data_IF_581385773102
#
_entry.id   IF_581385773102
#
_cell.length_a   1.000
_cell.length_b   1.000
_cell.length_c   1.000
_cell.angle_alpha   90.00
_cell.angle_beta   90.00
_cell.angle_gamma   90.00
#
_symmetry.space_group_name_H-M   'P 1'
#
loop_
_entity.id
_entity.type
_entity.pdbx_description
1 polymer ?
#
# COMPACT_ATOMS: atom_id res chain seq x y z
N UNK A 1 4.75 -20.04 -14.55
CA UNK A 1 5.68 -19.31 -13.44
C UNK A 1 5.88 -20.47 -12.96
N UNK A 2 5.07 -21.00 -12.02
CA UNK A 2 5.03 -22.26 -11.15
C UNK A 2 6.14 -23.27 -11.38
N UNK A 3 6.00 -23.93 -12.76
CA UNK A 3 6.34 -25.17 -13.48
C UNK A 3 8.65 -24.30 -13.98
N UNK A 4 8.77 -23.19 -13.93
CA UNK A 4 10.11 -22.98 -14.03
C UNK A 4 10.79 -23.37 -12.59
N UNK A 5 10.34 -22.92 -11.36
CA UNK A 5 10.89 -23.32 -10.38
C UNK A 5 11.29 -24.44 -10.02
N UNK A 6 10.21 -25.60 -10.30
CA UNK A 6 10.23 -27.29 -10.29
C UNK A 6 11.52 -27.55 -11.05
N UNK A 7 11.69 -26.43 -12.00
CA UNK A 7 12.60 -27.09 -12.83
C UNK A 7 13.97 -26.38 -12.36
N UNK A 8 14.02 -25.68 -11.23
CA UNK A 8 15.77 -24.72 -11.06
C UNK A 8 15.88 -24.00 -12.17
N UNK A 9 15.54 -23.19 -12.93
CA UNK A 9 16.25 -22.50 -13.98
C UNK A 9 16.16 -21.48 -13.64
N UNK A 10 15.76 -20.53 -12.62
CA UNK A 10 16.00 -19.82 -11.91
C UNK A 10 16.21 -19.51 -10.81
N UNK A 11 17.16 -17.88 -9.84
CA UNK A 11 16.75 -17.97 -8.60
C UNK A 11 15.69 -17.07 -8.24
N UNK A 12 14.31 -17.34 -7.24
CA UNK A 12 13.52 -16.24 -6.78
C UNK A 12 14.43 -15.57 -6.20
N UNK A 13 14.49 -14.82 -6.31
CA UNK A 13 15.47 -13.66 -5.34
C UNK A 13 13.69 -12.99 -4.81
N UNK A 14 13.27 -13.38 -3.28
CA UNK A 14 12.01 -12.87 -3.10
C UNK A 14 12.30 -11.29 -2.20
N UNK A 15 11.73 -10.39 -3.14
CA UNK A 15 12.20 -9.08 -2.69
C UNK A 15 10.57 -8.66 -2.28
N UNK A 16 10.72 -7.05 -1.34
CA UNK A 16 9.61 -7.18 -1.05
C UNK A 16 8.45 -6.86 -1.50
N UNK A 17 8.76 -5.92 -2.62
CA UNK A 17 7.64 -5.73 -3.57
C UNK A 17 6.88 -7.41 -3.62
N UNK A 18 7.16 -8.33 -4.51
CA UNK A 18 6.76 -9.36 -4.78
C UNK A 18 5.65 -10.15 -3.40
N UNK A 19 6.94 -10.01 -2.34
CA UNK A 19 5.64 -10.07 -1.09
C UNK A 19 4.31 -9.29 -1.03
N UNK A 20 4.58 -7.91 -0.86
CA UNK A 20 3.81 -7.29 -0.87
C UNK A 20 2.43 -7.18 -1.78
N UNK A 21 2.70 -7.47 -3.15
CA UNK A 21 1.97 -7.86 -3.89
C UNK A 21 1.77 -9.39 -3.70
N UNK A 22 2.54 -10.25 -3.76
CA UNK A 22 1.22 -11.83 -3.17
C UNK A 22 0.40 -11.81 -2.14
N UNK A 23 0.60 -11.07 -1.13
CA UNK A 23 -0.47 -10.89 -0.10
C UNK A 23 -1.78 -10.38 0.06
N UNK A 24 -1.31 -9.10 -1.03
CA UNK A 24 -2.31 -8.18 -0.93
C UNK A 24 -3.62 -8.27 -1.93
N UNK A 25 -2.41 -9.09 -3.05
CA UNK A 25 -3.70 -9.73 -4.49
C UNK A 25 -4.33 -10.69 -3.76
N UNK A 26 -3.94 -11.74 -2.27
CA UNK A 26 -4.48 -12.68 -2.48
C UNK A 26 -5.75 -12.19 -1.30
N UNK A 27 -5.64 -11.33 -0.67
CA UNK A 27 -6.17 -10.52 0.76
C UNK A 27 -7.49 -9.92 -0.39
N UNK A 28 -7.38 -8.90 -1.52
CA UNK A 28 -8.75 -9.02 -2.35
C UNK A 28 -9.40 -9.51 -2.69
N UNK A 29 -9.52 -10.50 -2.65
CA UNK A 29 -10.80 -11.53 -3.09
C UNK A 29 -11.85 -11.79 -1.59
N UNK A 30 -11.25 -11.28 -0.58
CA UNK A 30 -11.95 -11.52 0.17
C UNK A 30 -12.92 -10.55 0.40
N UNK A 31 -14.19 -10.36 0.98
CA UNK A 31 -15.29 -9.83 1.30
C UNK A 31 -14.55 -8.61 2.17
N UNK A 32 -14.90 -7.09 2.18
CA UNK A 32 -14.04 -5.92 2.26
C UNK A 32 -14.60 -5.86 3.64
N UNK A 33 -15.40 -6.41 4.66
CA UNK A 33 -15.11 -6.36 6.25
C UNK A 33 -14.35 -7.58 6.41
N UNK A 34 -14.41 -8.58 5.49
CA UNK A 34 -12.90 -9.72 6.44
C UNK A 34 -11.65 -9.13 6.03
N UNK A 35 -11.48 -8.78 5.04
CA UNK A 35 -10.79 -8.24 4.55
C UNK A 35 -9.72 -7.31 5.52
N UNK A 36 -10.60 -5.76 5.97
CA UNK A 36 -10.80 -4.99 6.63
C UNK A 36 -10.41 -5.39 8.33
N UNK A 37 -10.98 -6.20 8.93
CA UNK A 37 -10.98 -6.85 10.12
C UNK A 37 -9.42 -7.62 10.36
N UNK A 38 -8.89 -8.14 8.84
CA UNK A 38 -7.82 -8.68 9.20
C UNK A 38 -6.24 -8.01 9.34
N UNK A 39 -6.52 -6.59 8.68
CA UNK A 39 -5.82 -5.46 8.30
C UNK A 39 -5.55 -4.89 10.09
N UNK A 40 -7.10 -4.44 10.57
CA UNK A 40 -7.10 -3.85 11.26
C UNK A 40 -6.47 -4.77 12.72
N UNK A 41 -6.88 -6.22 12.96
CA UNK A 41 -5.92 -6.61 13.73
C UNK A 41 -4.59 -7.08 13.87
N UNK A 42 -4.03 -6.13 12.80
CA UNK A 42 -2.41 -6.39 12.77
C UNK A 42 -2.08 -5.15 13.05
N UNK A 43 -3.08 -4.24 12.88
CA UNK A 43 -2.44 -2.93 13.14
C UNK A 43 -2.26 -2.58 14.60
N UNK A 44 -0.67 -2.21 15.40
CA UNK A 44 -0.21 -1.98 16.56
C UNK A 44 -1.02 -0.87 17.08
N UNK A 45 -1.41 0.27 16.80
CA UNK A 45 -1.95 1.17 17.49
C UNK A 45 -3.85 0.92 17.15
N UNK A 46 -4.46 0.95 17.40
CA UNK A 46 -5.87 0.29 17.49
C UNK A 46 -6.70 1.51 17.15
N UNK A 47 -6.26 2.41 16.55
CA UNK A 47 -7.17 3.76 15.96
C UNK A 47 -7.79 3.68 14.87
N UNK A 48 -8.22 2.84 14.02
CA UNK A 48 -8.64 2.85 12.86
C UNK A 48 -10.11 2.76 13.02
N UNK A 49 -10.93 3.19 11.94
CA UNK A 49 -12.47 2.85 12.35
C UNK A 49 -12.82 1.21 12.56
N UNK A 50 -13.75 1.67 12.87
CA UNK A 50 -14.56 -0.18 13.53
C UNK A 50 -15.04 -0.71 12.18
N UNK A 51 -15.21 -0.15 10.92
CA UNK A 51 -15.96 -0.11 9.62
C UNK A 51 -14.99 0.54 8.88
N UNK A 52 -14.96 0.08 7.82
CA UNK A 52 -14.35 0.57 6.45
C UNK A 52 -15.49 0.78 5.04
N UNK A 53 -16.25 0.48 5.17
CA UNK A 53 -17.11 0.47 4.43
C UNK A 53 -16.82 -0.24 3.20
N UNK A 54 -16.92 -0.49 1.94
CA UNK A 54 -17.16 -1.27 0.62
C UNK A 54 -15.77 -0.49 -0.21
N UNK A 55 -14.92 -1.81 -0.49
CA UNK A 55 -13.60 -1.50 -0.96
C UNK A 55 -13.90 -0.97 -2.85
N UNK A 56 -13.73 0.26 -2.89
CA UNK A 56 -13.88 0.88 -4.30
C UNK A 56 -12.34 0.36 -4.96
N UNK A 57 -11.56 0.45 -4.94
CA UNK A 57 -10.32 -0.39 -5.62
C UNK A 57 -9.13 -0.28 -4.00
N UNK A 58 -8.26 -1.13 -5.32
CA UNK A 58 -6.94 -1.41 -4.87
C UNK A 58 -5.53 -1.28 -5.91
N UNK A 59 -4.61 -0.55 -5.43
CA UNK A 59 -4.09 -0.10 -6.86
C UNK A 59 -2.29 -0.37 -5.93
N UNK A 60 -1.63 -0.99 -7.02
CA UNK A 60 -0.27 -1.32 -6.24
C UNK A 60 0.89 -0.42 -7.09
N UNK A 61 1.99 0.29 -6.47
CA UNK A 61 3.26 1.02 -6.71
C UNK A 61 2.04 2.12 -8.20
N UNK A 62 1.06 2.81 -7.49
CA UNK A 62 0.54 3.70 -8.39
C UNK A 62 1.06 5.03 -8.23
N UNK A 63 1.82 5.88 -9.50
CA UNK A 63 2.33 6.97 -10.17
C UNK A 63 1.29 8.06 -9.86
N UNK A 64 1.97 8.49 -8.53
CA UNK A 64 1.38 10.21 -8.50
C UNK A 64 1.86 11.18 -8.92
N UNK A 65 1.92 12.25 -9.02
CA UNK A 65 1.79 13.13 -9.32
C UNK A 65 2.41 14.34 -8.41
N UNK A 66 3.37 14.86 -8.53
CA UNK A 66 4.21 15.47 -7.72
C UNK A 66 4.17 17.11 -7.87
N UNK A 67 4.08 18.23 -6.92
CA UNK A 67 4.07 19.84 -7.71
C UNK A 67 5.42 19.81 -8.12
N UNK A 68 6.32 19.74 -7.03
CA UNK A 68 8.09 20.35 -7.46
C UNK A 68 8.52 18.61 -7.28
N UNK A 69 9.83 18.81 -7.33
CA UNK A 69 10.98 17.54 -6.61
C UNK A 69 10.68 17.43 -5.75
N UNK A 70 10.11 16.12 -4.89
CA UNK A 70 9.60 15.50 -3.72
C UNK A 70 10.93 15.55 -2.74
N UNK A 71 10.60 15.53 -1.21
CA UNK A 71 12.22 15.58 -0.44
C UNK A 71 13.13 14.05 -0.86
N UNK A 72 12.60 13.14 -1.46
CA UNK A 72 13.88 12.32 -2.12
C UNK A 72 14.60 12.86 -3.33
N UNK A 73 13.65 13.88 -4.42
CA UNK A 73 14.02 14.33 -5.89
C UNK A 73 13.42 13.20 -7.07
N UNK A 74 12.50 13.12 -6.25
CA UNK A 74 11.52 11.85 -7.23
C UNK A 74 10.60 12.52 -8.67
N UNK A 75 10.48 12.36 -9.57
CA UNK A 75 9.27 13.37 -10.53
C UNK A 75 8.16 12.35 -10.22
N UNK A 76 8.02 11.35 -9.08
CA UNK A 76 6.34 10.78 -8.42
C UNK A 76 6.89 10.67 -7.94
N UNK A 77 5.54 9.74 -6.67
CA UNK A 77 5.79 9.01 -5.65
C UNK A 77 4.98 7.95 -5.59
N UNK A 78 5.11 6.94 -5.62
CA UNK A 78 4.82 5.27 -5.80
C UNK A 78 4.42 4.65 -4.29
N UNK A 79 3.22 4.63 -3.19
CA UNK A 79 2.92 3.95 -2.41
C UNK A 79 3.25 2.65 -2.63
N UNK A 80 3.45 1.63 -1.75
CA UNK A 80 3.51 0.51 -2.41
C UNK A 80 1.99 -0.31 -2.48
N UNK A 81 1.22 -0.39 -1.66
CA UNK A 81 -0.49 -0.15 -1.87
C UNK A 81 -1.37 0.68 -1.33
N UNK A 82 -2.02 0.86 -2.47
CA UNK A 82 -2.87 2.25 -2.06
C UNK A 82 -4.33 1.44 -2.47
N UNK A 83 -5.17 1.86 -1.27
CA UNK A 83 -6.61 1.40 -1.30
C UNK A 83 -7.53 2.73 -1.17
N UNK A 84 -8.61 2.40 -1.53
CA UNK A 84 -9.76 3.26 -1.70
C UNK A 84 -11.05 2.81 -1.02
N UNK A 85 -11.33 3.24 0.13
CA UNK A 85 -12.28 2.85 0.81
C UNK A 85 -14.02 3.50 0.53
N UNK A 86 -15.13 3.28 0.57
CA UNK A 86 -16.10 4.45 0.78
C UNK A 86 -15.80 5.98 1.18
N UNK A 87 -15.58 5.23 2.66
CA UNK A 87 -15.32 6.88 3.79
C UNK A 87 -14.11 7.22 3.81
N UNK A 88 -13.05 6.55 3.27
CA UNK A 88 -12.03 6.86 3.68
C UNK A 88 -10.51 6.20 2.57
N UNK A 89 -9.55 6.63 2.51
CA UNK A 89 -8.60 6.18 1.86
C UNK A 89 -7.41 6.04 2.48
N UNK A 90 -6.88 4.42 1.92
CA UNK A 90 -5.50 3.75 2.71
C UNK A 90 -4.47 4.22 2.05
N UNK A 91 -3.05 4.04 2.97
CA UNK A 91 -1.59 4.30 1.94
C UNK A 91 -1.43 3.14 2.67
N UNK A 92 -0.34 1.95 2.56
CA UNK A 92 0.29 0.77 2.64
C UNK A 92 1.58 1.07 2.42
N UNK A 93 2.43 0.93 3.35
CA UNK A 93 4.20 1.19 2.50
C UNK A 93 4.51 -0.06 3.88
N UNK A 94 4.98 -1.54 3.06
CA UNK A 94 5.02 -2.26 3.40
C UNK A 94 7.03 -2.14 3.61
N UNK A 95 7.31 -3.00 4.82
CA UNK A 95 8.72 -3.17 5.24
C UNK A 95 9.00 -4.72 5.51
N UNK A 96 10.59 -4.89 4.81
CA UNK A 96 10.95 -6.94 4.72
C UNK A 96 10.89 -7.18 5.91
N UNK A 97 11.40 -6.61 6.41
CA UNK A 97 12.02 -6.50 8.22
C UNK A 97 11.64 -5.69 9.05
N UNK A 98 11.60 -6.22 10.29
CA UNK A 98 11.09 -5.44 11.29
C UNK A 98 11.80 -4.35 11.81
N UNK A 99 12.94 -4.39 11.93
CA UNK A 99 14.07 -3.40 12.84
C UNK A 99 14.80 -1.66 11.58
N UNK A 100 14.16 -0.54 11.87
CA UNK A 100 14.58 0.12 11.29
C UNK A 100 14.55 1.24 9.91
N UNK A 101 13.69 -0.01 9.04
CA UNK A 101 13.06 0.15 8.12
C UNK A 101 12.64 1.43 7.75
N UNK A 102 11.75 2.17 8.21
CA UNK A 102 11.04 3.28 7.55
C UNK A 102 11.53 4.76 7.54
N UNK A 103 11.04 5.16 6.83
CA UNK A 103 11.35 6.20 6.59
C UNK A 103 10.19 7.48 6.34
N UNK A 104 10.76 8.19 7.16
CA UNK A 104 9.98 9.59 7.51
C UNK A 104 9.54 10.20 6.23
N UNK A 105 10.80 10.77 5.83
CA UNK A 105 10.44 11.63 4.56
C UNK A 105 10.05 10.76 3.40
N UNK A 106 9.90 9.49 3.15
CA UNK A 106 9.05 8.69 2.02
C UNK A 106 7.69 8.95 2.87
N UNK A 107 7.17 8.44 4.21
CA UNK A 107 5.84 8.64 4.76
C UNK A 107 5.75 10.03 4.13
N UNK A 108 5.93 11.06 4.62
CA UNK A 108 5.74 12.77 4.30
C UNK A 108 5.48 13.34 2.63
N UNK A 109 6.28 12.37 2.03
CA UNK A 109 6.44 12.62 0.23
C UNK A 109 4.66 11.93 0.08
N UNK A 110 4.78 11.20 0.18
CA UNK A 110 3.53 10.15 0.19
C UNK A 110 2.09 10.71 0.71
N UNK A 111 2.32 11.06 1.76
CA UNK A 111 1.08 11.91 2.19
C UNK A 111 0.64 13.06 1.48
N UNK A 112 2.06 13.83 1.31
CA UNK A 112 1.90 14.92 0.68
C UNK A 112 1.63 15.44 -1.19
N UNK A 113 1.78 14.06 -1.48
CA UNK A 113 1.50 13.41 -3.19
C UNK A 113 -0.04 12.84 -2.83
N UNK A 114 -0.17 11.87 -1.72
CA UNK A 114 -1.76 11.84 -1.71
C UNK A 114 -2.77 12.90 -1.70
N UNK A 115 -2.44 14.06 -0.96
CA UNK A 115 -3.40 15.57 -1.09
C UNK A 115 -3.30 16.29 -2.28
N UNK A 116 -2.11 16.13 -3.05
CA UNK A 116 -2.30 16.41 -4.60
C UNK A 116 -2.94 16.02 -5.35
N UNK A 117 -3.26 14.67 -4.92
CA UNK A 117 -3.83 14.30 -6.07
C UNK A 117 -5.47 13.71 -6.11
N UNK A 118 -5.72 13.46 -4.69
CA UNK A 118 -6.83 13.17 -4.26
C UNK A 118 -7.58 13.88 -3.45
N UNK A 119 -6.62 15.30 -3.03
CA UNK A 119 -7.85 16.24 -2.20
C UNK A 119 -9.18 16.83 -2.88
N UNK A 120 -9.40 16.81 -3.94
CA UNK A 120 -10.91 16.88 -4.81
C UNK A 120 -12.03 15.91 -3.74
N UNK A 121 -11.66 14.58 -3.86
CA UNK A 121 -12.15 13.86 -3.05
C UNK A 121 -12.97 13.73 -2.10
N UNK A 122 -12.59 14.70 -1.22
CA UNK A 122 -13.05 14.93 0.21
C UNK A 122 -13.28 14.14 1.06
N UNK A 123 -12.12 12.72 0.43
CA UNK A 123 -12.14 11.38 1.76
C UNK A 123 -10.85 11.50 2.64
N UNK A 124 -10.92 11.48 4.21
CA UNK A 124 -9.97 11.08 5.28
C UNK A 124 -8.94 9.72 4.41
N UNK A 125 -7.33 10.20 4.99
CA UNK A 125 -6.56 9.70 4.67
C UNK A 125 -6.38 8.89 6.37
#
# INVERSE_FOLDING_TARGET
MISSFYHRKSKFDRKEDSLTATIFDLLKYLPSEIFWNILRNSLYHQKSPKYAGEIQSISFWEKWSVKDKDELNSNYIEPDVFIRFEDFDLIIEAKRYDLKQQCKGQLKSQINAYYLNFEKDSKTL
#
